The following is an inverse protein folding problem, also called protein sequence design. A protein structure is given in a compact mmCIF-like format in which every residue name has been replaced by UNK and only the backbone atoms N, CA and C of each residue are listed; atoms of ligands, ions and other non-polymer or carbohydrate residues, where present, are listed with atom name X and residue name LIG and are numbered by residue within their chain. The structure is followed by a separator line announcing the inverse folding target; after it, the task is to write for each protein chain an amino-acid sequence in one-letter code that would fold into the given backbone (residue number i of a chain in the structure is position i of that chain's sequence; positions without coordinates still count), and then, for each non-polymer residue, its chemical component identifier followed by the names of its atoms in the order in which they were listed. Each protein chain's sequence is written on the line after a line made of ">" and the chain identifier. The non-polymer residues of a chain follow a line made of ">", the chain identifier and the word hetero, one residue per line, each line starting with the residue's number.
data_IF_472819461377
#
_entry.id   IF_472819461377
#
_cell.length_a   1.000
_cell.length_b   1.000
_cell.length_c   1.000
_cell.angle_alpha   90.00
_cell.angle_beta   90.00
_cell.angle_gamma   90.00
#
_symmetry.space_group_name_H-M   'P 1'
#
loop_
_entity.id
_entity.type
_entity.pdbx_description
1 polymer ?
#
# COMPACT_ATOMS: atom_id res chain seq x y z
N UNK A 1 -11.13 36.32 49.55
CA UNK A 1 -10.30 36.57 48.39
C UNK A 1 -11.06 35.99 47.03
N UNK A 2 -11.71 36.48 45.81
CA UNK A 2 -11.88 35.56 45.04
C UNK A 2 -10.92 35.00 44.15
N UNK A 3 -11.35 33.48 43.92
CA UNK A 3 -9.99 33.01 43.24
C UNK A 3 -9.24 33.53 42.13
N UNK A 4 -7.75 34.04 42.38
CA UNK A 4 -7.34 34.25 40.85
C UNK A 4 -7.82 33.11 39.86
N UNK A 5 -8.10 33.79 39.02
CA UNK A 5 -8.53 33.17 37.88
C UNK A 5 -6.40 32.86 36.86
N UNK A 6 -5.91 31.85 36.83
CA UNK A 6 -4.84 31.57 36.51
C UNK A 6 -5.05 31.35 34.75
N UNK A 7 -6.24 30.77 34.95
CA UNK A 7 -6.19 29.82 33.06
C UNK A 7 -7.45 31.20 32.52
N UNK A 8 -7.23 30.34 30.78
CA UNK A 8 -8.09 31.37 30.12
C UNK A 8 -9.65 30.99 30.00
N UNK A 9 -10.51 31.51 30.28
CA UNK A 9 -11.67 31.35 29.92
C UNK A 9 -12.86 29.61 29.31
N UNK A 10 -11.85 29.18 28.94
CA UNK A 10 -12.22 27.59 27.98
C UNK A 10 -11.33 27.11 28.84
N UNK A 11 -10.24 26.98 29.59
CA UNK A 11 -8.97 25.98 30.07
C UNK A 11 -9.51 25.12 30.88
N UNK A 12 -9.86 23.77 30.90
CA UNK A 12 -10.12 22.97 31.76
C UNK A 12 -8.68 22.52 32.96
N UNK A 13 -9.28 22.63 33.92
CA UNK A 13 -7.66 21.81 34.48
C UNK A 13 -7.91 20.15 35.12
N UNK A 14 -7.69 19.19 34.78
CA UNK A 14 -7.46 17.92 36.05
C UNK A 14 -6.48 17.84 36.87
N UNK A 15 -6.41 17.35 38.21
CA UNK A 15 -5.80 17.14 38.81
C UNK A 15 -5.47 16.18 39.77
N UNK A 16 -4.51 15.59 40.28
CA UNK A 16 -4.57 14.59 40.93
C UNK A 16 -5.30 13.36 40.66
N UNK A 17 -6.42 13.04 41.83
CA UNK A 17 -7.08 11.86 41.19
C UNK A 17 -8.09 11.83 40.24
N UNK A 18 -8.32 13.45 39.44
CA UNK A 18 -9.08 13.02 38.58
C UNK A 18 -8.97 13.05 37.46
N UNK A 19 -7.64 13.32 37.46
CA UNK A 19 -6.44 13.22 36.09
C UNK A 19 -6.35 11.78 36.09
N UNK A 20 -6.06 11.02 36.90
CA UNK A 20 -5.71 9.83 36.52
C UNK A 20 -6.98 9.21 36.09
N UNK A 21 -8.07 9.23 37.20
CA UNK A 21 -9.76 8.77 36.26
C UNK A 21 -9.59 8.56 35.13
N UNK A 22 -9.78 10.14 34.36
CA UNK A 22 -9.79 10.97 33.34
C UNK A 22 -8.64 9.63 32.32
N UNK A 23 -7.81 9.67 32.45
CA UNK A 23 -6.50 8.56 31.78
C UNK A 23 -7.14 7.26 31.97
N UNK A 24 -7.63 6.59 32.78
CA UNK A 24 -7.90 5.41 33.01
C UNK A 24 -9.03 4.85 32.48
N UNK A 25 -10.55 6.12 32.47
CA UNK A 25 -11.52 5.43 31.43
C UNK A 25 -11.79 5.72 30.24
N UNK A 26 -10.47 6.51 29.71
CA UNK A 26 -10.03 6.75 28.36
C UNK A 26 -9.55 5.59 28.04
N UNK A 27 -8.72 4.94 28.47
CA UNK A 27 -7.51 3.77 28.39
C UNK A 27 -8.30 2.82 27.65
N UNK A 28 -9.18 2.27 29.03
CA UNK A 28 -10.36 1.42 29.15
C UNK A 28 -11.31 1.45 28.05
N UNK A 29 -11.84 2.35 28.03
CA UNK A 29 -12.87 2.74 26.70
C UNK A 29 -12.31 2.24 25.59
N UNK A 30 -11.58 2.66 25.27
CA UNK A 30 -10.86 2.50 24.30
C UNK A 30 -10.51 0.78 24.04
N UNK A 31 -10.02 0.53 25.06
CA UNK A 31 -9.37 -1.38 25.10
C UNK A 31 -10.83 -1.60 24.75
N UNK A 32 -11.78 -1.23 25.58
CA UNK A 32 -13.35 -2.05 25.24
C UNK A 32 -14.23 -2.14 24.04
N UNK A 33 -13.52 -1.05 23.69
CA UNK A 33 -14.45 -0.54 22.01
C UNK A 33 -13.97 -2.47 20.90
N UNK A 34 -12.30 -2.43 21.26
CA UNK A 34 -11.90 -3.12 20.58
C UNK A 34 -11.58 -4.26 21.08
N UNK A 35 -12.26 -4.82 22.33
CA UNK A 35 -11.90 -6.48 22.51
C UNK A 35 -13.02 -7.23 21.73
N UNK A 36 -13.95 -6.81 21.17
CA UNK A 36 -14.78 -8.32 20.07
C UNK A 36 -14.24 -7.85 18.91
N UNK A 37 -12.75 -7.45 18.27
CA UNK A 37 -12.54 -7.82 16.98
C UNK A 37 -11.16 -9.01 17.50
N UNK A 38 -10.65 -9.13 18.89
CA UNK A 38 -10.00 -10.15 18.78
C UNK A 38 -10.18 -11.75 19.27
N UNK A 39 -9.42 -12.30 18.26
CA UNK A 39 -9.59 -13.45 18.12
C UNK A 39 -10.17 -14.28 16.77
N UNK A 40 -10.01 -15.07 16.76
CA UNK A 40 -10.62 -15.85 15.46
C UNK A 40 -11.93 -16.10 15.35
N UNK A 41 -12.93 -15.76 16.04
CA UNK A 41 -14.50 -15.42 16.44
C UNK A 41 -14.65 -13.88 16.49
N UNK A 42 -13.55 -12.91 16.04
CA UNK A 42 -14.10 -11.33 16.58
C UNK A 42 -14.79 -11.33 15.18
N UNK A 43 -15.44 -9.99 15.79
CA UNK A 43 -16.54 -9.70 15.12
C UNK A 43 -15.97 -8.10 14.35
N UNK A 44 -16.44 -8.09 13.36
CA UNK A 44 -16.26 -6.62 12.73
C UNK A 44 -16.73 -5.34 12.96
N UNK A 45 -16.74 -4.39 12.92
CA UNK A 45 -16.76 -3.31 13.23
C UNK A 45 -17.45 -2.63 12.52
N UNK A 46 -18.35 -1.63 12.30
CA UNK A 46 -19.47 -0.78 10.98
C UNK A 46 -18.86 0.50 11.78
N UNK A 47 -17.39 1.37 10.60
CA UNK A 47 -17.75 2.35 11.14
C UNK A 47 -18.20 3.16 9.95
N UNK A 48 -19.11 4.05 10.38
CA UNK A 48 -19.29 5.18 9.98
C UNK A 48 -18.97 6.70 9.54
N UNK A 49 -18.43 7.09 8.15
CA UNK A 49 -17.79 8.59 8.44
C UNK A 49 -18.45 9.43 7.45
N UNK A 50 -18.81 10.56 8.51
CA UNK A 50 -19.21 11.50 6.96
C UNK A 50 -21.21 11.91 8.00
N UNK A 51 -21.59 13.39 7.62
CA UNK A 51 -23.15 13.64 7.92
C UNK A 51 -23.33 14.31 6.62
N UNK A 52 -24.60 13.10 5.85
CA UNK A 52 -24.81 12.98 4.39
C UNK A 52 -25.40 11.65 4.01
N UNK A 53 -25.45 11.96 2.24
CA UNK A 53 -25.63 11.07 1.42
C UNK A 53 -24.35 10.49 1.03
N UNK A 54 -23.15 10.65 1.36
CA UNK A 54 -21.88 10.00 0.46
C UNK A 54 -21.01 9.81 2.38
N UNK A 55 -22.40 8.69 3.00
CA UNK A 55 -21.78 7.86 4.16
C UNK A 55 -20.42 6.99 3.73
N UNK A 56 -19.26 7.58 4.01
CA UNK A 56 -18.32 6.12 3.91
C UNK A 56 -18.58 5.31 5.10
N UNK A 57 -19.06 4.34 4.89
CA UNK A 57 -19.69 3.04 5.61
C UNK A 57 -17.78 2.33 5.48
N UNK A 58 -17.33 1.97 6.09
CA UNK A 58 -16.26 0.99 6.50
C UNK A 58 -16.39 -0.30 7.28
N UNK A 59 -16.12 -1.12 6.90
CA UNK A 59 -16.85 -2.48 7.63
C UNK A 59 -15.36 -3.27 7.94
N UNK A 60 -14.32 -3.75 9.16
CA UNK A 60 -13.12 -3.74 9.19
C UNK A 60 -13.22 -4.49 10.60
N UNK A 61 -12.38 -5.51 11.25
CA UNK A 61 -11.84 -5.93 11.99
C UNK A 61 -10.42 -5.59 12.91
N UNK A 62 -9.65 -4.74 11.59
CA UNK A 62 -8.25 -4.36 12.23
C UNK A 62 -8.14 -3.28 13.36
N UNK A 63 -7.34 -3.49 14.40
CA UNK A 63 -7.68 -1.93 15.39
C UNK A 63 -7.55 -1.12 15.01
N UNK A 64 -6.13 -0.97 14.32
CA UNK A 64 -5.65 -0.02 13.60
C UNK A 64 -6.39 1.20 13.16
N UNK A 65 -7.36 0.56 11.84
CA UNK A 65 -8.03 1.00 11.62
C UNK A 65 -9.26 1.61 11.95
N UNK A 66 -9.93 0.86 12.64
CA UNK A 66 -10.90 1.03 13.78
C UNK A 66 -10.49 2.83 14.95
N UNK A 67 -9.43 2.39 15.29
CA UNK A 67 -8.64 3.66 16.10
C UNK A 67 -8.66 4.88 15.40
N UNK A 68 -8.16 4.73 14.06
CA UNK A 68 -7.64 5.43 13.30
C UNK A 68 -9.10 6.65 12.79
N UNK A 69 -10.37 5.80 12.62
CA UNK A 69 -11.24 6.58 12.31
C UNK A 69 -12.39 7.33 13.39
N UNK A 70 -12.09 6.88 14.83
CA UNK A 70 -12.58 7.12 15.91
C UNK A 70 -12.15 8.81 16.34
N UNK A 71 -13.09 9.87 16.37
CA UNK A 71 -12.61 11.24 16.84
C UNK A 71 -12.96 11.23 18.69
N UNK A 72 -11.35 10.96 18.67
CA UNK A 72 -11.37 10.70 20.67
C UNK A 72 -10.46 12.09 20.95
N UNK A 73 -11.04 12.58 21.95
CA UNK A 73 -10.63 13.92 22.97
C UNK A 73 -9.51 13.52 23.77
N UNK A 74 -10.09 12.66 24.44
CA UNK A 74 -9.15 12.11 25.68
C UNK A 74 -7.70 11.61 25.05
N UNK A 75 -6.48 12.49 25.94
CA UNK A 75 -5.37 12.23 25.66
C UNK A 75 -4.80 11.29 25.95
N UNK A 76 -5.10 10.14 27.10
CA UNK A 76 -4.75 9.00 27.71
C UNK A 76 -5.34 7.54 26.08
N UNK A 77 -6.61 8.14 25.86
CA UNK A 77 -7.36 7.41 24.46
C UNK A 77 -6.17 8.01 23.21
N UNK A 78 -5.77 8.65 22.60
CA UNK A 78 -5.02 9.70 21.65
C UNK A 78 -3.71 8.11 21.57
N UNK A 79 -3.28 8.49 22.89
CA UNK A 79 -1.61 7.53 22.89
C UNK A 79 -1.75 6.18 22.64
N UNK A 80 -3.31 5.74 22.65
CA UNK A 80 -3.27 4.33 22.43
C UNK A 80 -3.37 3.85 21.23
N UNK A 81 -4.34 4.63 20.82
CA UNK A 81 -4.34 5.17 19.24
C UNK A 81 -2.67 4.89 18.44
N UNK A 82 -1.76 5.94 18.36
CA UNK A 82 -0.47 6.50 18.14
C UNK A 82 0.72 4.80 18.08
N UNK A 83 -0.43 4.28 19.49
CA UNK A 83 0.48 2.67 19.97
C UNK A 83 -0.27 2.01 18.85
N UNK A 84 -1.47 1.77 18.39
CA UNK A 84 -1.49 1.15 17.53
C UNK A 84 -1.44 1.00 16.42
N UNK A 85 -1.22 2.37 15.70
CA UNK A 85 -0.72 3.19 14.71
C UNK A 85 0.90 2.64 14.14
N UNK A 86 1.36 2.61 15.21
CA UNK A 86 3.22 2.42 15.55
C UNK A 86 3.18 0.99 15.23
N UNK A 87 2.42 -0.08 16.13
CA UNK A 87 2.30 -1.50 15.64
C UNK A 87 2.15 -1.52 14.40
N UNK A 88 0.70 -1.30 13.71
CA UNK A 88 0.75 -1.57 12.70
C UNK A 88 1.81 -1.22 11.67
N UNK A 89 2.30 -0.25 11.67
CA UNK A 89 3.24 0.08 10.85
C UNK A 89 4.73 -0.21 10.47
N UNK A 90 4.98 -0.98 12.09
CA UNK A 90 6.30 -1.65 12.25
C UNK A 90 5.94 -3.29 12.06
N UNK A 91 4.78 -3.98 12.39
CA UNK A 91 4.78 -5.42 12.24
C UNK A 91 3.93 -5.60 11.44
N UNK A 92 2.61 -4.81 10.80
CA UNK A 92 1.22 -4.89 10.72
C UNK A 92 0.56 -5.78 11.24
N UNK A 93 0.78 -6.74 12.15
CA UNK A 93 -0.57 -7.42 13.07
C UNK A 93 -0.06 -7.04 14.38
N UNK A 94 -0.99 -7.34 15.41
CA UNK A 94 -1.22 -7.25 16.45
C UNK A 94 -1.81 -6.05 17.19
N UNK A 95 -2.43 -5.26 16.22
CA UNK A 95 -3.21 -3.78 16.76
C UNK A 95 -4.06 -3.62 17.84
N UNK A 96 -5.03 -4.70 17.68
CA UNK A 96 -5.75 -4.78 18.52
C UNK A 96 -5.28 -5.65 19.82
N UNK A 97 -4.12 -6.60 20.10
CA UNK A 97 -3.59 -7.55 20.99
C UNK A 97 -2.34 -6.29 21.42
N UNK A 98 -1.89 -5.77 21.29
CA UNK A 98 -1.61 -4.15 21.78
C UNK A 98 -2.18 -3.20 23.06
N UNK A 99 -3.24 -3.07 22.14
CA UNK A 99 -4.40 -2.00 22.47
C UNK A 99 -5.07 -2.67 23.63
N UNK A 100 -5.48 -3.91 23.44
CA UNK A 100 -6.51 -4.75 24.55
C UNK A 100 -5.35 -4.80 25.70
N UNK A 101 -4.51 -5.11 25.76
CA UNK A 101 -3.36 -5.43 26.38
C UNK A 101 -2.68 -4.53 27.50
N UNK A 102 -2.60 -2.88 26.81
CA UNK A 102 -2.32 -2.43 27.21
C UNK A 102 -3.57 -1.39 28.04
N UNK A 103 -4.65 -1.79 28.21
CA UNK A 103 -6.22 -1.15 28.38
C UNK A 103 -6.21 -2.24 30.03
N UNK A 104 -6.49 -3.68 29.76
CA UNK A 104 -5.53 -4.06 30.91
C UNK A 104 -4.85 -3.92 31.60
N UNK A 105 -3.93 -3.60 31.17
CA UNK A 105 -2.52 -3.22 32.14
C UNK A 105 -3.06 -1.74 32.74
N UNK A 106 -3.20 -1.29 32.81
CA UNK A 106 -4.07 0.10 33.36
C UNK A 106 -5.01 -0.32 34.44
N UNK A 107 -5.89 -1.10 33.69
CA UNK A 107 -7.14 -1.34 34.63
C UNK A 107 -6.64 -1.77 35.65
N UNK A 108 -5.72 -2.71 35.67
CA UNK A 108 -5.51 -3.31 37.26
C UNK A 108 -4.69 -2.67 37.74
N UNK A 109 -3.61 -1.42 36.95
CA UNK A 109 -3.02 -0.79 37.20
C UNK A 109 -4.18 0.35 38.68
N UNK A 110 -5.38 0.54 37.91
CA UNK A 110 -6.45 1.35 38.94
C UNK A 110 -6.63 0.80 39.74
N UNK A 111 -6.47 -0.78 39.99
CA UNK A 111 -7.03 -1.42 41.16
C UNK A 111 -5.86 -1.33 42.71
N UNK A 112 -4.76 -1.22 41.92
CA UNK A 112 -3.25 -0.96 42.73
C UNK A 112 -3.25 0.62 43.75
N UNK A 113 -3.55 1.24 42.60
CA UNK A 113 -3.91 2.59 43.14
C UNK A 113 -4.99 2.88 43.90
N UNK A 114 -6.11 2.45 43.72
CA UNK A 114 -7.12 2.25 44.24
C UNK A 114 -6.64 1.58 45.77
N UNK A 115 -5.84 0.71 46.18
CA UNK A 115 -5.35 -0.16 46.96
C UNK A 115 -3.86 0.96 48.23
N UNK A 116 -4.02 2.66 47.26
CA UNK A 116 -3.04 3.39 47.54
C UNK A 116 -1.72 3.05 47.58
N UNK A 117 -1.48 2.61 46.43
CA UNK A 117 0.11 1.82 46.06
C UNK A 117 0.64 3.05 45.12
N UNK A 118 1.75 3.53 45.87
CA UNK A 118 2.14 4.87 44.34
C UNK A 118 2.53 4.53 43.04
N UNK A 119 2.01 5.20 42.46
CA UNK A 119 2.34 5.15 40.83
C UNK A 119 3.51 4.58 40.32
N UNK A 120 4.69 5.55 40.79
CA UNK A 120 5.93 4.81 40.51
C UNK A 120 6.40 3.67 41.01
N UNK A 121 5.93 3.14 41.93
CA UNK A 121 6.32 2.05 42.57
C UNK A 121 5.32 0.71 41.26
N UNK A 122 4.30 0.63 41.00
CA UNK A 122 3.46 -0.22 39.64
C UNK A 122 4.17 0.27 38.80
N UNK A 123 4.71 1.05 38.44
CA UNK A 123 5.96 1.48 37.27
C UNK A 123 7.05 0.52 37.31
N UNK A 124 7.78 0.95 38.35
CA UNK A 124 9.18 0.14 38.31
C UNK A 124 8.73 -1.33 38.60
N UNK A 125 7.33 -1.88 39.09
CA UNK A 125 7.08 -3.43 39.14
C UNK A 125 6.86 -3.64 37.60
N UNK A 126 6.36 -2.85 37.13
CA UNK A 126 5.97 -3.54 35.74
C UNK A 126 7.18 -3.31 34.46
N UNK A 127 8.18 -2.88 34.90
CA UNK A 127 9.67 -3.11 34.23
C UNK A 127 10.13 -4.12 34.57
N UNK A 128 9.95 -4.42 35.78
CA UNK A 128 10.85 -5.32 36.05
C UNK A 128 9.97 -7.11 35.12
N UNK A 129 8.56 -6.93 35.56
CA UNK A 129 8.24 -7.70 34.67
C UNK A 129 8.13 -8.13 33.25
N UNK A 130 8.31 -6.74 32.79
CA UNK A 130 8.16 -7.16 31.41
C UNK A 130 10.27 -7.63 30.89
N UNK A 131 10.88 -7.24 31.90
CA UNK A 131 12.04 -8.20 31.69
C UNK A 131 12.06 -9.43 31.43
N UNK A 132 11.13 -10.35 32.70
CA UNK A 132 10.93 -11.87 32.69
C UNK A 132 10.25 -11.89 31.59
N UNK A 133 9.04 -11.14 31.10
CA UNK A 133 8.40 -11.67 30.07
C UNK A 133 8.73 -11.67 29.15
N UNK A 134 10.05 -10.81 28.97
CA UNK A 134 10.89 -11.17 27.11
C UNK A 134 11.55 -12.37 27.53
N UNK A 135 12.37 -12.29 28.25
CA UNK A 135 13.22 -13.65 28.49
C UNK A 135 12.59 -14.71 28.50
N UNK A 136 11.53 -15.03 29.19
CA UNK A 136 10.85 -16.34 29.23
C UNK A 136 10.55 -16.33 27.54
N UNK A 137 9.78 -15.56 26.91
CA UNK A 137 9.11 -15.47 25.39
C UNK A 137 10.88 -15.94 24.50
N UNK A 138 11.34 -15.37 24.72
CA UNK A 138 13.23 -15.84 24.19
C UNK A 138 13.20 -17.53 24.32
N UNK A 139 12.78 -17.39 25.44
CA UNK A 139 13.29 -18.81 25.69
C UNK A 139 12.23 -19.92 25.32
N UNK A 140 11.13 -19.85 24.85
CA UNK A 140 9.75 -20.16 25.05
C UNK A 140 10.33 -20.30 23.37
N UNK A 141 10.44 -19.45 22.31
CA UNK A 141 10.81 -19.84 20.62
C UNK A 141 11.47 -20.53 20.19
N UNK A 142 10.93 -20.70 19.11
CA UNK A 142 11.50 -22.11 17.98
C UNK A 142 11.54 -21.48 17.07
N UNK A 143 13.21 -21.63 16.96
CA UNK A 143 13.98 -21.21 15.53
C UNK A 143 13.47 -22.04 14.49
N UNK A 144 12.34 -21.82 13.29
CA UNK A 144 11.75 -21.95 12.20
C UNK A 144 13.97 -22.59 11.45
N UNK A 145 14.06 -23.65 11.38
CA UNK A 145 15.21 -24.42 10.25
C UNK A 145 15.00 -24.53 8.81
N UNK A 146 14.78 -25.56 8.45
CA UNK A 146 14.74 -25.47 6.91
C UNK A 146 13.27 -25.92 6.37
N UNK A 147 11.99 -25.91 7.14
CA UNK A 147 11.12 -26.10 6.98
C UNK A 147 10.48 -24.51 6.80
N UNK A 148 10.86 -23.61 6.39
CA UNK A 148 10.69 -21.97 6.44
C UNK A 148 9.29 -21.55 5.88
N UNK A 149 9.05 -22.39 4.69
CA UNK A 149 7.42 -22.42 4.17
C UNK A 149 6.48 -23.27 4.96
N UNK A 150 6.37 -24.05 5.68
CA UNK A 150 5.48 -24.83 6.23
C UNK A 150 5.12 -24.08 7.34
N UNK A 151 6.19 -23.60 8.10
CA UNK A 151 6.05 -22.13 9.27
C UNK A 151 5.48 -20.95 8.92
N UNK A 152 5.67 -20.61 7.75
CA UNK A 152 5.43 -19.26 7.57
C UNK A 152 3.69 -19.51 6.64
N UNK A 153 3.51 -20.76 6.29
CA UNK A 153 2.24 -21.19 5.72
C UNK A 153 1.41 -21.45 7.58
N UNK A 154 1.39 -21.57 8.66
CA UNK A 154 1.06 -21.72 9.53
C UNK A 154 0.66 -20.51 10.45
N UNK A 155 1.70 -19.25 10.46
CA UNK A 155 1.80 -18.17 10.51
C UNK A 155 0.38 -16.98 9.69
N UNK A 156 0.92 -17.30 7.98
CA UNK A 156 -0.12 -16.79 7.43
C UNK A 156 -1.81 -17.48 7.96
N UNK A 157 -1.88 -18.84 7.96
CA UNK A 157 -3.27 -19.36 8.39
C UNK A 157 -3.62 -18.55 9.93
N UNK A 158 -3.38 -18.26 10.60
CA UNK A 158 -3.33 -17.92 12.14
C UNK A 158 -3.72 -16.10 12.25
N UNK A 159 -2.63 -15.82 11.50
CA UNK A 159 -3.13 -13.95 10.98
C UNK A 159 -4.41 -13.98 10.26
N UNK A 160 -4.94 -14.93 9.32
CA UNK A 160 -6.13 -15.22 8.44
C UNK A 160 -7.36 -14.97 9.31
N UNK A 161 -7.33 -15.79 10.29
CA UNK A 161 -8.68 -17.14 11.13
C UNK A 161 -9.12 -16.24 11.55
N UNK A 162 -9.21 -14.63 11.89
CA UNK A 162 -9.62 -13.67 12.61
C UNK A 162 -10.62 -12.93 11.42
N UNK A 163 -10.39 -12.82 10.24
CA UNK A 163 -10.66 -12.05 9.09
C UNK A 163 -11.81 -12.75 8.16
N UNK A 164 -12.98 -12.10 7.42
CA UNK A 164 -13.55 -12.24 6.65
C UNK A 164 -13.10 -13.28 5.92
N UNK A 165 -11.93 -13.26 5.53
CA UNK A 165 -11.32 -14.50 4.63
C UNK A 165 -10.72 -15.79 5.49
N UNK A 166 -10.98 -16.14 6.04
CA UNK A 166 -11.09 -17.57 7.62
C UNK A 166 -11.79 -18.59 7.03
N UNK A 167 -12.79 -18.09 5.80
CA UNK A 167 -13.22 -19.23 5.36
C UNK A 167 -12.85 -20.12 3.84
N UNK A 168 -11.73 -19.23 3.49
CA UNK A 168 -10.59 -19.93 2.44
C UNK A 168 -9.47 -19.44 3.19
N UNK A 169 -8.83 -19.58 4.19
CA UNK A 169 -7.36 -19.16 5.06
C UNK A 169 -6.55 -19.75 4.11
N UNK A 170 -6.59 -21.19 3.81
CA UNK A 170 -5.81 -22.00 2.85
C UNK A 170 -5.00 -21.85 1.46
N UNK A 171 -6.24 -21.20 0.81
CA UNK A 171 -5.75 -20.36 -0.27
C UNK A 171 -5.21 -19.32 -0.38
N UNK A 172 -5.64 -18.27 0.55
CA UNK A 172 -4.78 -16.86 0.74
C UNK A 172 -3.84 -17.44 1.67
N UNK A 173 -3.38 -17.81 2.73
CA UNK A 173 -2.12 -18.51 3.19
C UNK A 173 -1.09 -19.21 1.66
N UNK A 174 -1.36 -19.83 0.85
CA UNK A 174 -0.67 -20.33 -0.13
C UNK A 174 -0.54 -18.76 -1.38
N UNK A 175 -1.39 -17.54 -1.64
CA UNK A 175 -0.77 -16.99 -2.33
C UNK A 175 0.15 -16.26 -1.87
N UNK A 176 -0.11 -15.72 -0.33
CA UNK A 176 0.62 -14.52 0.84
C UNK A 176 2.52 -15.28 0.67
N UNK A 177 2.60 -17.13 0.83
CA UNK A 177 3.80 -17.58 1.40
C UNK A 177 4.43 -17.27 0.00
N UNK A 178 3.87 -17.84 -0.99
CA UNK A 178 4.11 -17.75 -2.55
C UNK A 178 4.84 -16.15 -3.07
N UNK A 179 4.06 -15.27 -2.76
CA UNK A 179 4.67 -13.97 -2.71
C UNK A 179 5.74 -13.79 -2.36
N UNK A 180 5.74 -14.03 -0.79
CA UNK A 180 6.69 -13.30 0.07
C UNK A 180 8.22 -14.22 -0.03
N UNK A 181 7.88 -15.29 -0.72
CA UNK A 181 9.04 -16.21 -0.80
C UNK A 181 9.60 -15.73 -2.39
N UNK A 182 8.89 -14.95 -3.16
CA UNK A 182 8.96 -14.26 -4.39
C UNK A 182 10.20 -13.44 -4.60
N UNK A 183 9.51 -12.41 -3.04
CA UNK A 183 10.88 -11.22 -3.00
C UNK A 183 12.06 -11.82 -2.44
N UNK A 184 12.45 -12.77 -2.44
CA UNK A 184 14.01 -12.85 -1.94
C UNK A 184 14.44 -12.17 -0.85
N UNK A 185 14.10 -11.67 -0.37
CA UNK A 185 14.58 -10.84 1.01
C UNK A 185 14.29 -9.32 1.17
N UNK A 186 14.01 -9.01 -0.26
CA UNK A 186 13.50 -7.28 -0.26
C UNK A 186 12.31 -7.30 0.46
N UNK A 187 12.43 -6.76 1.72
CA UNK A 187 11.51 -6.35 2.97
C UNK A 187 10.63 -5.32 2.55
N UNK A 188 10.25 -4.80 1.35
CA UNK A 188 9.76 -3.33 0.58
C UNK A 188 8.58 -4.56 0.52
N UNK A 189 7.28 -4.60 1.17
CA UNK A 189 5.76 -4.83 0.32
C UNK A 189 5.70 -4.05 -0.38
N UNK A 190 5.62 -2.78 -0.88
CA UNK A 190 5.37 -2.16 -1.92
C UNK A 190 5.82 -2.34 -3.32
N UNK A 191 6.78 -3.57 -3.38
CA UNK A 191 7.03 -4.29 -4.72
C UNK A 191 5.56 -5.34 -4.76
N UNK A 192 5.24 -5.67 -4.08
CA UNK A 192 3.88 -6.41 -4.61
C UNK A 192 2.55 -5.52 -4.71
N UNK A 193 2.01 -5.39 -6.37
CA UNK A 193 0.60 -4.82 -6.12
C UNK A 193 -0.70 -5.18 -6.35
N UNK A 194 -1.14 -5.07 -5.22
CA UNK A 194 -2.64 -5.48 -5.44
C UNK A 194 -3.90 -5.14 -6.13
N UNK A 195 -3.81 -5.55 -6.88
CA UNK A 195 -5.15 -5.05 -7.76
C UNK A 195 -6.74 -5.99 -7.59
N UNK A 196 -7.62 -5.13 -7.85
CA UNK A 196 -9.01 -5.63 -7.28
C UNK A 196 -9.89 -5.19 -8.43
N UNK A 197 -10.63 -6.47 -8.43
CA UNK A 197 -11.60 -5.74 -9.98
C UNK A 197 -12.82 -7.00 -9.47
N UNK A 198 -13.94 -5.86 -9.58
CA UNK A 198 -15.61 -6.65 -8.77
C UNK A 198 -15.64 -7.61 -9.46
N UNK A 199 -15.56 -8.94 -9.67
CA UNK A 199 -16.17 -9.98 -10.49
C UNK A 199 -15.57 -11.46 -9.48
N UNK A 200 -16.02 -12.51 -10.41
CA UNK A 200 -15.92 -13.73 -9.55
C UNK A 200 -15.91 -14.40 -8.08
N UNK A 201 -15.23 -14.94 -7.76
CA UNK A 201 -15.40 -16.32 -6.08
C UNK A 201 -14.18 -15.61 -5.25
N UNK A 202 -14.06 -15.08 -4.03
CA UNK A 202 -13.02 -15.28 -3.54
C UNK A 202 -11.77 -16.28 -3.83
N UNK A 203 -12.24 -17.79 -4.53
CA UNK A 203 -11.21 -19.04 -4.66
C UNK A 203 -10.55 -18.26 -5.71
N UNK A 204 -11.10 -17.60 -7.32
CA UNK A 204 -10.71 -16.94 -8.48
C UNK A 204 -9.89 -16.06 -7.95
N UNK A 205 -9.08 -15.76 -6.94
CA UNK A 205 -8.00 -14.84 -6.90
C UNK A 205 -6.81 -15.61 -7.14
N UNK A 206 -6.12 -14.90 -7.45
CA UNK A 206 -4.53 -15.54 -8.15
C UNK A 206 -3.48 -14.87 -8.30
N UNK A 207 -2.20 -15.24 -7.89
CA UNK A 207 -0.68 -14.83 -7.89
C UNK A 207 -0.54 -15.09 -9.51
N UNK A 208 -0.38 -14.01 -10.04
CA UNK A 208 0.00 -13.93 -11.88
C UNK A 208 1.81 -14.42 -11.52
N UNK A 209 2.33 -14.95 -12.21
CA UNK A 209 3.74 -15.25 -12.59
C UNK A 209 4.60 -13.82 -13.30
N UNK A 210 3.90 -12.55 -13.31
CA UNK A 210 4.02 -11.81 -14.27
C UNK A 210 3.73 -10.38 -13.47
N UNK A 211 3.07 -9.96 -14.14
CA UNK A 211 2.86 -8.31 -13.58
C UNK A 211 1.55 -7.95 -14.52
N UNK A 212 0.80 -7.27 -13.69
CA UNK A 212 -0.68 -6.66 -14.57
C UNK A 212 -0.63 -5.16 -14.33
N UNK A 213 -1.05 -4.65 -15.16
CA UNK A 213 -0.80 -2.99 -15.79
C UNK A 213 -2.16 -2.43 -16.13
N UNK A 214 -3.14 -1.55 -15.14
CA UNK A 214 -4.21 -0.95 -15.50
C UNK A 214 -3.79 0.24 -16.35
N UNK A 215 -3.22 -0.57 -17.86
CA UNK A 215 -3.42 0.67 -18.55
C UNK A 215 -3.60 -0.32 -20.28
N UNK A 216 -4.29 1.08 -20.96
CA UNK A 216 -4.10 0.48 -22.85
C UNK A 216 -2.85 0.72 -23.30
N UNK A 217 -3.09 -0.10 -24.04
CA UNK A 217 -1.68 0.60 -25.66
C UNK A 217 -2.61 1.46 -26.08
N UNK A 218 -1.28 2.71 -26.98
CA UNK A 218 -1.81 4.05 -27.71
C UNK A 218 -2.66 3.12 -28.77
N UNK A 219 -3.68 4.23 -29.64
CA UNK A 219 -4.25 3.35 -30.65
C UNK A 219 -3.16 3.07 -31.82
N UNK A 220 -3.89 1.97 -32.64
CA UNK A 220 -3.04 1.29 -33.63
C UNK A 220 -1.82 0.71 -33.52
N UNK A 221 -1.74 0.62 -32.21
CA UNK A 221 -0.22 -0.34 -31.95
C UNK A 221 -0.63 -1.91 -31.75
N UNK A 222 0.54 -2.76 -31.52
CA UNK A 222 0.19 -3.97 -31.51
C UNK A 222 -0.22 -4.34 -29.98
N UNK A 223 -1.01 -4.88 -29.98
CA UNK A 223 -1.95 -5.67 -28.73
C UNK A 223 -0.79 -6.80 -28.11
N UNK A 224 -0.52 -7.49 -28.72
CA UNK A 224 0.54 -8.55 -28.11
C UNK A 224 1.89 -8.59 -28.82
N UNK A 225 2.72 -8.34 -27.97
CA UNK A 225 4.34 -8.38 -27.99
C UNK A 225 4.86 -9.84 -27.85
N UNK A 226 5.61 -9.85 -28.48
CA UNK A 226 6.61 -11.62 -28.39
C UNK A 226 7.87 -11.26 -27.92
N UNK A 227 8.54 -11.51 -27.02
CA UNK A 227 9.96 -11.13 -26.37
C UNK A 227 10.48 -9.70 -26.75
N UNK A 228 9.65 -8.45 -25.88
CA UNK A 228 9.24 -7.44 -25.23
C UNK A 228 11.07 -6.99 -24.86
N UNK A 229 11.72 -5.97 -25.92
CA UNK A 229 12.68 -5.04 -24.99
C UNK A 229 11.63 -3.88 -24.86
N UNK A 230 11.83 -3.63 -23.52
CA UNK A 230 11.06 -2.58 -23.10
C UNK A 230 12.00 -1.75 -22.38
N UNK A 231 11.96 -0.58 -22.92
CA UNK A 231 12.41 0.91 -22.46
C UNK A 231 11.59 1.87 -21.54
N UNK A 232 11.97 1.65 -20.54
CA UNK A 232 11.18 2.26 -19.10
C UNK A 232 11.88 3.93 -19.12
N UNK A 233 10.76 4.74 -19.35
CA UNK A 233 11.72 6.60 -19.23
C UNK A 233 10.79 7.47 -18.63
N UNK A 234 10.94 8.26 -17.99
CA UNK A 234 10.52 9.59 -17.22
C UNK A 234 10.81 11.00 -18.35
N UNK A 235 10.58 10.99 -19.13
CA UNK A 235 10.26 12.24 -19.96
C UNK A 235 9.14 12.93 -20.43
N UNK A 236 8.66 14.28 -20.42
CA UNK A 236 7.54 14.81 -21.19
C UNK A 236 7.42 14.28 -22.35
N UNK A 237 6.63 14.29 -23.22
CA UNK A 237 5.78 14.02 -24.23
C UNK A 237 4.56 14.84 -24.75
N UNK A 238 5.16 16.03 -24.27
CA UNK A 238 4.02 17.01 -24.80
C UNK A 238 4.69 18.15 -25.47
N UNK A 239 5.50 19.40 -24.77
CA UNK A 239 6.27 20.64 -25.57
C UNK A 239 7.46 20.81 -24.66
N UNK A 240 7.94 20.46 -25.42
CA UNK A 240 10.13 20.57 -24.55
C UNK A 240 9.67 22.19 -24.27
N UNK A 241 9.46 22.45 -23.06
CA UNK A 241 9.14 24.06 -22.89
C UNK A 241 10.55 24.41 -21.91
N UNK A 242 11.17 25.51 -22.82
CA UNK A 242 12.55 25.73 -22.41
C UNK A 242 12.05 26.25 -20.73
N UNK A 243 13.41 25.42 -19.70
CA UNK A 243 13.11 25.74 -18.37
C UNK A 243 13.81 27.06 -18.29
N UNK A 244 13.63 28.13 -18.77
CA UNK A 244 14.25 29.66 -18.77
C UNK A 244 13.22 30.59 -18.05
N UNK A 245 12.52 30.17 -17.24
CA UNK A 245 11.20 31.39 -16.50
C UNK A 245 11.09 32.28 -17.49
N UNK A 246 10.08 32.92 -17.87
CA UNK A 246 9.70 34.32 -18.77
C UNK A 246 9.84 34.32 -20.09
N UNK A 247 10.61 33.63 -20.78
CA UNK A 247 10.89 33.46 -22.11
C UNK A 247 9.09 33.44 -22.76
N UNK A 248 9.53 35.13 -23.25
CA UNK A 248 8.04 34.89 -24.34
C UNK A 248 8.94 35.18 -25.76
N UNK A 249 7.94 33.79 -26.46
CA UNK A 249 8.36 34.29 -27.67
C UNK A 249 7.86 35.36 -28.30
N UNK A 250 8.42 36.30 -28.62
CA UNK A 250 7.42 38.04 -29.70
C UNK A 250 7.41 37.75 -31.18
N UNK A 251 6.50 37.37 -31.65
CA UNK A 251 6.69 37.24 -33.29
C UNK A 251 6.15 38.35 -33.62
N UNK A 252 6.78 38.51 -34.67
CA UNK A 252 6.19 40.40 -35.69
C UNK A 252 5.31 39.54 -37.13
N UNK A 253 5.02 38.59 -36.92
CA UNK A 253 3.89 37.55 -38.04
C UNK A 253 2.81 36.44 -38.10
N UNK A 254 2.26 36.38 -38.63
CA UNK A 254 1.53 34.95 -38.43
C UNK A 254 2.59 33.58 -39.37
N UNK A 255 3.08 33.90 -40.43
CA UNK A 255 3.90 33.37 -40.84
C UNK A 255 5.23 32.52 -39.58
N UNK A 256 5.85 33.34 -39.28
CA UNK A 256 6.85 32.77 -38.44
C UNK A 256 6.13 32.34 -37.28
N UNK A 257 4.77 32.51 -37.11
CA UNK A 257 4.84 31.50 -35.93
C UNK A 257 3.89 30.23 -36.30
N UNK A 258 3.66 29.83 -37.81
CA UNK A 258 3.85 28.69 -38.33
C UNK A 258 5.13 28.17 -38.18
N UNK A 259 5.89 28.75 -38.43
CA UNK A 259 7.26 28.09 -38.90
C UNK A 259 7.63 27.79 -37.02
N UNK A 260 7.48 28.43 -36.37
CA UNK A 260 7.76 28.00 -34.89
C UNK A 260 6.48 26.67 -34.43
N UNK A 261 5.69 26.42 -34.60
CA UNK A 261 4.95 25.44 -34.20
C UNK A 261 5.26 24.30 -35.36
N UNK A 262 5.42 24.10 -36.72
CA UNK A 262 6.57 23.33 -37.63
C UNK A 262 7.84 22.83 -36.84
N UNK A 263 8.60 24.02 -36.90
CA UNK A 263 9.79 23.69 -35.35
C UNK A 263 9.44 22.68 -34.02
N UNK A 264 8.49 22.97 -33.21
CA UNK A 264 7.75 22.12 -32.39
C UNK A 264 7.62 20.75 -32.49
N UNK A 265 7.12 20.78 -33.91
CA UNK A 265 6.80 19.41 -34.03
C UNK A 265 8.04 18.33 -34.85
N UNK A 266 9.29 19.50 -35.30
CA UNK A 266 10.19 18.60 -35.58
C UNK A 266 11.05 18.08 -34.70
N UNK A 267 11.01 19.02 -33.65
CA UNK A 267 11.66 18.49 -32.23
C UNK A 267 11.13 17.39 -31.40
N UNK A 268 9.92 17.37 -31.42
CA UNK A 268 9.22 16.06 -30.76
C UNK A 268 9.44 15.03 -31.80
N UNK A 269 9.73 15.18 -32.79
CA UNK A 269 9.75 13.90 -34.25
C UNK A 269 11.49 13.53 -33.88
N UNK A 270 12.35 14.82 -33.65
CA UNK A 270 13.52 14.05 -33.13
C UNK A 270 13.89 13.45 -31.97
N UNK A 271 13.05 13.68 -30.89
CA UNK A 271 12.75 12.96 -29.69
C UNK A 271 12.39 12.06 -29.94
N UNK A 272 11.16 11.20 -30.79
CA UNK A 272 10.94 10.41 -31.07
C UNK A 272 11.69 9.08 -31.42
N UNK A 273 12.20 9.58 -32.60
CA UNK A 273 13.58 9.04 -33.14
C UNK A 273 14.98 8.71 -32.53
N UNK A 274 14.89 9.58 -31.93
CA UNK A 274 16.28 9.18 -30.78
C UNK A 274 15.75 7.89 -29.63
N UNK A 275 14.33 7.74 -29.60
CA UNK A 275 13.81 6.36 -28.85
C UNK A 275 13.86 5.45 -29.69
N UNK A 276 13.13 5.71 -30.77
CA UNK A 276 13.24 4.68 -31.66
C UNK A 276 14.56 3.93 -32.49
N UNK A 277 15.95 4.70 -32.35
CA UNK A 277 16.67 4.63 -32.33
C UNK A 277 17.90 2.86 -31.85
N UNK A 278 17.19 3.49 -30.24
CA UNK A 278 17.46 2.14 -29.02
C UNK A 278 17.28 0.48 -29.87
N UNK A 279 15.97 1.11 -30.80
CA UNK A 279 15.54 -0.23 -31.32
C UNK A 279 14.51 -1.04 -29.88
N UNK A 280 13.80 -0.39 -29.16
CA UNK A 280 12.85 -0.53 -28.38
C UNK A 280 11.63 -1.39 -28.86
N UNK A 281 11.13 -2.46 -28.66
CA UNK A 281 9.69 -2.58 -28.69
C UNK A 281 8.27 -2.54 -28.06
N UNK A 282 8.93 -2.21 -27.14
CA UNK A 282 7.76 -1.47 -26.18
C UNK A 282 8.51 0.19 -25.24
N UNK A 283 7.66 1.15 -25.16
CA UNK A 283 8.16 2.41 -24.42
C UNK A 283 7.19 2.11 -23.63
N UNK A 284 7.83 2.47 -22.47
CA UNK A 284 6.28 2.85 -21.28
C UNK A 284 7.44 3.89 -20.67
N UNK A 285 6.23 4.86 -20.32
CA UNK A 285 6.65 6.47 -19.94
C UNK A 285 5.40 6.71 -19.11
N UNK A 286 6.24 7.72 -18.02
CA UNK A 286 6.13 7.73 -16.44
C UNK A 286 4.67 8.98 -16.93
N UNK A 287 5.08 10.43 -17.51
CA UNK A 287 4.40 11.00 -18.01
C UNK A 287 3.38 10.35 -19.31
N UNK A 288 2.29 11.41 -19.68
CA UNK A 288 1.34 11.19 -20.70
C UNK A 288 1.99 11.50 -21.94
N UNK A 289 1.39 10.56 -23.04
CA UNK A 289 2.09 10.74 -24.47
C UNK A 289 0.98 11.23 -25.24
N UNK A 290 1.25 12.63 -25.67
CA UNK A 290 0.27 13.39 -26.45
C UNK A 290 0.27 12.59 -28.24
N UNK A 291 -1.07 12.64 -28.85
CA UNK A 291 -1.45 12.01 -29.72
C UNK A 291 -0.49 12.25 -31.29
N UNK A 292 0.48 13.26 -31.29
CA UNK A 292 1.41 13.23 -31.97
C UNK A 292 2.51 12.39 -31.64
N UNK A 293 3.34 12.56 -30.59
CA UNK A 293 4.52 11.31 -30.69
C UNK A 293 3.72 10.00 -30.57
N UNK A 294 2.12 9.70 -30.08
CA UNK A 294 1.60 8.63 -30.05
C UNK A 294 1.63 8.08 -31.25
N UNK A 295 0.75 8.92 -32.36
CA UNK A 295 1.62 8.45 -33.87
C UNK A 295 2.43 7.70 -34.48
N UNK A 296 3.77 8.51 -34.16
CA UNK A 296 4.98 8.25 -34.49
C UNK A 296 5.21 7.21 -34.17
N UNK A 297 4.79 6.83 -32.61
CA UNK A 297 5.16 5.28 -32.34
C UNK A 297 4.19 4.00 -33.09
N UNK A 298 3.04 4.69 -33.26
CA UNK A 298 2.44 3.61 -34.26
C UNK A 298 3.08 2.83 -34.96
N UNK A 299 3.28 4.09 -36.57
CA UNK A 299 3.86 3.89 -37.63
C UNK A 299 5.07 3.52 -37.67
N UNK A 300 5.90 3.65 -36.33
CA UNK A 300 7.11 2.57 -36.12
C UNK A 300 6.63 0.88 -35.29
N UNK A 301 5.54 0.89 -35.14
CA UNK A 301 4.88 -0.36 -34.70
C UNK A 301 5.24 -0.84 -33.23
N UNK A 302 5.86 0.18 -32.68
CA UNK A 302 6.49 0.64 -31.10
C UNK A 302 4.89 0.63 -29.84
N UNK A 303 4.99 -0.62 -29.22
CA UNK A 303 4.11 -0.19 -28.07
C UNK A 303 4.37 0.92 -27.63
N UNK A 304 3.42 1.97 -27.26
CA UNK A 304 3.64 3.17 -25.93
C UNK A 304 2.45 3.01 -25.11
N UNK A 305 3.12 2.81 -23.72
CA UNK A 305 2.23 2.98 -22.56
C UNK A 305 2.60 3.97 -22.06
N UNK A 306 1.86 4.98 -21.92
CA UNK A 306 1.47 6.22 -20.99
C UNK A 306 1.27 5.62 -19.53
N UNK A 307 1.43 6.77 -18.89
CA UNK A 307 0.87 7.09 -17.34
C UNK A 307 1.06 6.40 -16.42
N UNK A 308 1.94 5.70 -16.16
CA UNK A 308 2.24 4.52 -15.38
C UNK A 308 2.55 5.70 -14.06
N UNK A 309 1.83 5.14 -12.88
CA UNK A 309 2.32 6.50 -11.75
C UNK A 309 3.80 5.80 -11.14
N UNK A 310 4.10 6.63 -10.09
CA UNK A 310 5.63 6.77 -9.69
C UNK A 310 6.09 5.16 -9.35
N UNK A 311 5.25 4.44 -8.39
CA UNK A 311 5.23 3.26 -7.98
C UNK A 311 4.86 2.28 -8.84
N UNK A 312 4.08 2.21 -9.46
CA UNK A 312 3.89 1.85 -11.01
C UNK A 312 5.31 1.37 -11.81
N UNK A 313 6.15 2.03 -12.24
CA UNK A 313 7.36 2.68 -12.97
C UNK A 313 8.48 1.78 -11.55
N UNK A 314 8.53 2.21 -10.91
CA UNK A 314 9.55 1.75 -10.04
C UNK A 314 9.61 0.29 -9.89
N UNK A 315 7.80 -0.46 -9.50
CA UNK A 315 7.53 -1.78 -9.78
C UNK A 315 8.23 -2.73 -11.16
N UNK A 316 7.50 -1.91 -12.77
CA UNK A 316 8.07 -2.37 -13.89
C UNK A 316 9.18 -2.39 -13.73
N UNK A 317 10.03 -1.69 -13.43
CA UNK A 317 11.62 -1.06 -13.89
C UNK A 317 12.30 -3.19 -12.48
N UNK A 318 11.87 -2.46 -11.23
CA UNK A 318 12.11 -3.82 -10.08
C UNK A 318 11.81 -4.99 -11.30
N UNK A 319 10.36 -5.58 -11.61
CA UNK A 319 10.02 -6.57 -12.51
C UNK A 319 10.79 -7.20 -13.75
N UNK A 320 11.28 -6.14 -14.12
CA UNK A 320 11.98 -6.33 -15.95
C UNK A 320 13.10 -6.00 -15.47
N UNK A 321 14.02 -5.65 -14.40
CA UNK A 321 14.90 -5.68 -14.60
C UNK A 321 15.83 -4.49 -15.48
N UNK A 322 14.87 -3.43 -15.64
CA UNK A 322 15.31 -2.62 -16.56
C UNK A 322 15.88 -0.99 -15.91
N UNK A 323 15.85 -0.14 -16.24
CA UNK A 323 16.08 1.41 -15.40
C UNK A 323 15.40 2.41 -16.43
N UNK A 324 15.37 3.48 -15.07
CA UNK A 324 14.20 4.38 -15.26
C UNK A 324 14.80 5.61 -15.83
N UNK A 325 15.08 5.75 -17.35
CA UNK A 325 15.92 6.76 -18.37
C UNK A 325 15.04 7.84 -18.07
N UNK A 326 15.96 9.09 -18.12
CA UNK A 326 15.33 10.63 -18.43
C UNK A 326 16.01 11.14 -19.81
N UNK A 327 17.08 10.18 -20.06
CA UNK A 327 17.94 11.11 -21.30
C UNK A 327 18.17 10.12 -22.33
N UNK A 328 17.90 10.14 -24.00
CA UNK A 328 18.02 9.44 -25.06
C UNK A 328 19.15 9.36 -25.47
N UNK A 329 20.17 10.14 -25.41
CA UNK A 329 21.52 9.92 -26.84
C UNK A 329 22.42 9.52 -26.50
N UNK A 330 22.14 8.76 -25.39
CA UNK A 330 23.16 8.11 -25.32
C UNK A 330 22.66 6.57 -25.71
N UNK A 331 22.91 5.39 -26.40
CA UNK A 331 21.74 4.17 -26.39
C UNK A 331 22.67 3.01 -25.37
N UNK A 332 23.98 3.14 -25.73
CA UNK A 332 25.34 1.67 -25.00
C UNK A 332 24.75 2.18 -23.60
N UNK A 333 24.33 2.97 -22.93
CA UNK A 333 24.36 3.09 -21.38
C UNK A 333 23.07 2.45 -20.67
N UNK A 334 21.94 2.39 -21.62
CA UNK A 334 20.54 1.93 -21.12
C UNK A 334 20.11 0.37 -20.99
N UNK A 335 20.10 0.33 -19.56
CA UNK A 335 19.50 -1.11 -19.42
C UNK A 335 18.47 -1.38 -19.60
N UNK A 336 18.33 -2.59 -20.40
CA UNK A 336 16.62 -2.33 -20.99
C UNK A 336 15.69 -3.35 -20.23
N UNK A 337 14.81 -3.19 -19.74
CA UNK A 337 13.90 -4.24 -19.77
C UNK A 337 13.49 -5.28 -20.86
N UNK A 338 13.42 -6.40 -20.08
CA UNK A 338 12.92 -7.88 -20.94
C UNK A 338 12.02 -8.80 -20.43
N UNK A 339 10.93 -8.96 -20.99
CA UNK A 339 9.96 -9.69 -20.67
C UNK A 339 9.95 -11.06 -21.93
N UNK A 340 9.11 -11.77 -21.51
CA UNK A 340 8.87 -12.99 -23.06
C UNK A 340 7.60 -12.45 -23.90
N UNK A 341 6.46 -11.78 -23.17
CA UNK A 341 5.12 -11.82 -23.59
C UNK A 341 4.40 -10.82 -22.93
N UNK A 342 4.17 -9.89 -24.01
CA UNK A 342 2.98 -8.60 -23.30
C UNK A 342 1.89 -8.93 -24.39
N UNK A 343 0.62 -9.06 -23.32
CA UNK A 343 -0.79 -9.07 -24.03
C UNK A 343 -2.18 -8.29 -23.35
N UNK A 344 -2.85 -7.73 -24.14
CA UNK A 344 -4.23 -6.96 -23.56
C UNK A 344 -4.89 -8.62 -23.11
N UNK A 345 -4.81 -8.62 -21.94
CA UNK A 345 -6.28 -9.47 -20.98
C UNK A 345 -7.19 -9.00 -21.00
N UNK A 346 -8.45 -9.32 -20.61
CA UNK A 346 -9.61 -8.84 -20.04
C UNK A 346 -10.09 -9.67 -18.69
N UNK A 347 -9.83 -8.87 -17.88
CA UNK A 347 -10.14 -9.43 -16.14
C UNK A 347 -11.84 -8.70 -15.92
N UNK A 348 -13.08 -9.23 -15.88
CA UNK A 348 -13.76 -8.64 -15.76
C UNK A 348 -14.49 -7.96 -16.64
N UNK A 349 -14.66 -6.66 -16.49
CA UNK A 349 -14.74 -5.69 -17.58
C UNK A 349 -13.76 -4.67 -17.90
N UNK A 350 -12.73 -4.85 -17.26
CA UNK A 350 -11.73 -3.90 -17.35
C UNK A 350 -10.65 -4.76 -18.26
N UNK A 351 -9.53 -4.13 -19.23
CA UNK A 351 -8.60 -4.34 -20.15
C UNK A 351 -7.60 -3.95 -19.38
N UNK A 352 -6.82 -4.83 -19.45
CA UNK A 352 -5.36 -5.13 -18.59
C UNK A 352 -3.82 -5.48 -19.39
N UNK A 353 -2.62 -5.02 -19.19
CA UNK A 353 -1.80 -5.73 -19.76
C UNK A 353 -0.72 -6.90 -18.96
N UNK A 354 -0.93 -7.94 -19.56
CA UNK A 354 -0.41 -8.78 -18.07
C UNK A 354 1.03 -8.76 -19.00
N UNK A 355 1.89 -9.28 -18.76
CA UNK A 355 3.87 -9.10 -18.67
C UNK A 355 4.15 -10.45 -18.12
N UNK A 356 4.55 -11.19 -19.09
CA UNK A 356 4.57 -12.69 -18.25
C UNK A 356 6.11 -13.46 -19.44
N UNK A 357 6.77 -14.12 -18.47
CA UNK A 357 8.21 -14.78 -18.70
C UNK A 357 9.25 -13.39 -18.67
N UNK A 358 9.29 -12.98 -16.82
CA UNK A 358 9.97 -12.17 -16.72
C UNK A 358 11.23 -12.42 -15.80
N UNK A 359 12.32 -11.51 -15.82
CA UNK A 359 13.91 -12.37 -15.63
C UNK A 359 14.06 -11.81 -14.04
N UNK A 360 13.60 -10.89 -13.38
CA UNK A 360 13.20 -11.11 -12.13
C UNK A 360 12.31 -11.33 -11.54
N UNK A 361 12.17 -12.49 -10.65
CA UNK A 361 10.85 -13.21 -9.62
C UNK A 361 10.24 -11.88 -8.71
N UNK A 362 9.77 -10.73 -8.80
CA UNK A 362 9.91 -9.76 -8.36
C UNK A 362 8.08 -9.57 -9.05
N UNK A 363 7.42 -10.28 -8.39
CA UNK A 363 6.04 -10.47 -8.93
C UNK A 363 4.56 -9.86 -8.27
N UNK A 364 3.87 -9.51 -9.17
CA UNK A 364 2.27 -9.24 -9.09
C UNK A 364 1.34 -9.98 -7.97
N UNK A 365 0.81 -9.70 -6.99
CA UNK A 365 0.09 -10.49 -6.26
C UNK A 365 -1.50 -9.64 -7.09
N UNK A 366 -2.15 -10.83 -7.51
CA UNK A 366 -3.75 -9.73 -8.20
C UNK A 366 -5.10 -10.70 -7.76
N UNK A 367 -5.67 -9.78 -6.41
CA UNK A 367 -6.46 -10.65 -5.76
C UNK A 367 -7.75 -10.76 -6.88
N UNK A 368 -8.74 -11.27 -7.56
CA UNK A 368 -9.70 -11.28 -8.16
C UNK A 368 -11.09 -11.08 -7.04
N UNK A 369 -11.62 -10.04 -6.89
CA UNK A 369 -12.56 -10.59 -5.85
C UNK A 369 -13.75 -10.16 -5.93
N UNK A 370 -15.32 -11.08 -6.49
CA UNK A 370 -16.47 -10.54 -6.33
C UNK A 370 -17.26 -10.29 -4.94
N UNK A 371 -17.67 -9.72 -4.66
CA UNK A 371 -18.73 -9.84 -3.44
C UNK A 371 -19.67 -8.98 -4.18
N UNK A 372 -21.52 -9.57 -4.58
CA UNK A 372 -22.27 -8.96 -4.74
C UNK A 372 -22.69 -7.63 -3.97
N UNK A 373 -22.94 -6.14 -4.10
CA UNK A 373 -23.93 -5.36 -3.79
C UNK A 373 -22.95 -4.09 -3.58
N UNK A 374 -23.73 -3.00 -4.41
CA UNK A 374 -22.95 -1.49 -4.88
C UNK A 374 -23.09 -0.60 -3.72
N UNK A 375 -24.07 -0.96 -2.49
CA UNK A 375 -23.81 -0.25 -1.55
C UNK A 375 -23.17 -0.46 -0.58
N UNK A 376 -22.63 -1.86 -0.21
CA UNK A 376 -22.47 -2.33 1.12
C UNK A 376 -21.41 -2.80 0.67
N UNK A 377 -20.75 -3.05 -0.71
CA UNK A 377 -19.29 -3.64 -1.18
C UNK A 377 -18.05 -2.72 -1.21
N UNK A 378 -17.75 -1.73 -0.68
CA UNK A 378 -16.65 -1.14 -1.24
C UNK A 378 -16.24 -1.27 0.33
N UNK A 379 -16.37 -1.61 1.00
CA UNK A 379 -16.46 -2.29 2.78
C UNK A 379 -15.87 -3.17 2.85
N UNK A 380 -16.18 -3.75 2.62
CA UNK A 380 -15.55 -5.64 2.11
C UNK A 380 -14.61 -5.85 1.29
N UNK A 381 -13.90 -4.70 0.46
CA UNK A 381 -12.79 -4.41 -0.56
C UNK A 381 -11.52 -3.77 0.20
N UNK A 382 -12.38 -3.41 1.16
CA UNK A 382 -10.98 -2.77 1.78
C UNK A 382 -9.98 -3.42 3.55
N UNK A 383 -11.01 -4.47 4.03
CA UNK A 383 -10.42 -5.39 5.11
C UNK A 383 -9.42 -6.92 4.40
N UNK A 384 -10.02 -7.23 3.14
CA UNK A 384 -9.36 -8.37 2.11
C UNK A 384 -7.90 -7.36 1.79
N UNK A 385 -7.84 -6.05 1.50
CA UNK A 385 -6.72 -6.03 1.15
C UNK A 385 -5.72 -5.17 2.41
N UNK A 386 -6.37 -4.97 3.51
CA UNK A 386 -5.26 -4.52 4.96
C UNK A 386 -5.10 -5.94 5.57
N UNK A 387 -5.80 -6.92 4.84
CA UNK A 387 -5.10 -8.36 5.89
C UNK A 387 -4.30 -8.91 4.65
N UNK A 388 -4.38 -8.66 3.14
CA UNK A 388 -3.76 -9.06 2.59
C UNK A 388 -2.08 -8.01 2.38
N UNK A 389 -2.20 -6.86 2.45
CA UNK A 389 -1.18 -6.06 2.40
C UNK A 389 -0.39 -5.65 3.90
N UNK A 390 -0.55 -5.69 5.03
CA UNK A 390 -0.01 -5.08 6.04
C UNK A 390 -0.03 -6.50 6.96
N UNK A 391 -1.18 -7.44 7.33
CA UNK A 391 -1.44 -8.52 8.16
C UNK A 391 -0.77 -9.92 7.66
N UNK A 392 -0.83 -10.36 6.32
CA UNK A 392 -0.55 -11.23 5.45
C UNK A 392 1.01 -11.13 5.24
N UNK A 393 1.27 -10.02 5.05
CA UNK A 393 3.04 -10.11 4.28
C UNK A 393 3.80 -9.33 5.24
N UNK A 394 3.40 -8.39 6.14
CA UNK A 394 4.62 -7.61 6.80
C UNK A 394 5.29 -9.01 7.94
N UNK A 395 3.88 -9.91 8.58
CA UNK A 395 4.72 -10.96 9.60
C UNK A 395 5.60 -11.60 9.03
N UNK A 396 5.48 -12.20 7.54
CA UNK A 396 5.90 -13.28 6.72
C UNK A 396 7.27 -12.74 6.30
N UNK A 397 7.15 -11.50 5.95
CA UNK A 397 8.72 -10.83 5.42
C UNK A 397 9.64 -10.52 6.46
N UNK A 398 9.01 -9.99 7.81
CA UNK A 398 9.59 -9.99 8.97
C UNK A 398 10.15 -11.19 9.48
N UNK A 399 10.12 -12.05 9.10
CA UNK A 399 10.41 -13.39 9.10
C UNK A 399 11.78 -13.28 8.15
N UNK A 400 12.06 -13.30 6.97
CA UNK A 400 12.76 -13.27 6.17
C UNK A 400 13.97 -12.36 6.65
#
# INVERSE_FOLDING_TARGET
>A
MLPVQILKDNAQEERGATARLSSFVGAIAIGDLVKSTLGPKGMDKILISGNGEHQGIKVTNDGATILKSIGVDNPAAKVLVDMSMTQDNEVGDGTTSVTVLAAELLKEAEKLVNQRIHPQTIITGYRRALGIAQNALRSSCVVSGDNLKEDLLRIARTTLGSKILNQHKEHFAKLAVDAVLRLKGSGNLDAIQIIKKLGGSMNESYLDDGFLLEKLPGMYQPRRVEKAKILIANTPMDTDKVKVFGSRVRVDSVAKVAELEAAEKLKMKEKVDKILAHKANVFINRQLIYNYPEQLFADAGVMAIEHADFEGIERLALVLGGEIVSTFDTPENVKFGSCDLIEEVMIGEDRLLRFSGVPLGLFLLVFLFKIFYEFFCCCIFEEPERSAEIDDLCPVTNEL
#
